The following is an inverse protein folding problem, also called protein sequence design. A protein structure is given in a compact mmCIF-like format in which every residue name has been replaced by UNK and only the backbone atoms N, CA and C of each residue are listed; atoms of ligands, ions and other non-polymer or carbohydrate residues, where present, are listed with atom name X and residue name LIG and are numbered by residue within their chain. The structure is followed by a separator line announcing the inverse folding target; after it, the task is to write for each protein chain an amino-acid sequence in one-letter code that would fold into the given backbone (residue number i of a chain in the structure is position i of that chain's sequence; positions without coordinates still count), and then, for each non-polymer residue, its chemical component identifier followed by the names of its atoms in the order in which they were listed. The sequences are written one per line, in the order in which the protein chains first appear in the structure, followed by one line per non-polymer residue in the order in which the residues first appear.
data_IF_715661827639
#
_entry.id   IF_715661827639
#
_cell.length_a   1.000
_cell.length_b   1.000
_cell.length_c   1.000
_cell.angle_alpha   90.00
_cell.angle_beta   90.00
_cell.angle_gamma   90.00
#
_symmetry.space_group_name_H-M   'P 1'
#
loop_
_entity.id
_entity.type
_entity.pdbx_description
1 polymer ?
#
# COMPACT_ATOMS: atom_id res chain seq x y z
N UNK A 1 26.79 11.83 -9.10
CA UNK A 1 25.67 11.37 -8.64
C UNK A 1 25.05 9.91 -9.11
N UNK A 2 24.75 9.43 -8.09
CA UNK A 2 24.03 7.73 -8.41
C UNK A 2 22.80 7.82 -9.47
N UNK A 3 23.15 7.53 -10.58
CA UNK A 3 21.01 7.61 -11.65
C UNK A 3 19.77 7.27 -11.13
N UNK A 4 20.07 6.02 -9.94
CA UNK A 4 18.70 5.89 -9.29
C UNK A 4 18.58 7.22 -8.20
N UNK A 5 19.44 8.34 -7.49
CA UNK A 5 18.72 9.22 -7.34
C UNK A 5 18.17 10.24 -8.12
N UNK A 6 18.40 10.48 -8.97
CA UNK A 6 18.12 11.70 -9.90
C UNK A 6 17.23 10.90 -10.87
N UNK A 7 16.79 9.48 -10.93
CA UNK A 7 15.07 8.75 -11.24
C UNK A 7 14.10 9.48 -10.26
N UNK A 8 14.46 9.06 -9.10
CA UNK A 8 13.58 9.06 -7.73
C UNK A 8 13.47 10.72 -7.86
N UNK A 9 14.24 11.02 -8.21
CA UNK A 9 14.01 13.41 -7.55
C UNK A 9 13.08 13.39 -8.81
N UNK A 10 12.97 12.82 -10.02
CA UNK A 10 12.30 13.15 -11.37
C UNK A 10 11.18 12.81 -10.88
N UNK A 11 10.95 11.42 -10.56
CA UNK A 11 9.51 10.89 -9.92
C UNK A 11 8.58 11.60 -8.82
N UNK A 12 9.31 11.99 -8.04
CA UNK A 12 8.87 13.07 -6.87
C UNK A 12 8.18 14.04 -7.64
N UNK A 13 9.05 14.56 -8.15
CA UNK A 13 8.85 16.21 -8.89
C UNK A 13 6.99 15.65 -10.11
N UNK A 14 7.39 14.94 -10.45
CA UNK A 14 5.86 14.72 -11.56
C UNK A 14 4.71 13.84 -10.98
N UNK A 15 4.78 13.43 -9.62
CA UNK A 15 3.50 13.25 -8.65
C UNK A 15 2.63 14.19 -8.68
N UNK A 16 1.62 14.06 -8.49
CA UNK A 16 0.14 15.35 -9.07
C UNK A 16 -0.01 15.85 -7.58
N UNK A 17 -1.33 16.77 -7.18
CA UNK A 17 -1.05 18.13 -5.60
C UNK A 17 -1.27 16.94 -5.11
N UNK A 18 -2.11 15.84 -4.81
CA UNK A 18 -1.95 14.72 -3.78
C UNK A 18 -0.68 13.80 -3.55
N UNK A 19 0.26 14.08 -4.14
CA UNK A 19 1.44 13.66 -3.69
C UNK A 19 1.94 12.17 -4.17
N UNK A 20 1.01 11.83 -4.78
CA UNK A 20 1.50 10.65 -5.27
C UNK A 20 2.37 9.81 -6.32
N UNK A 21 2.56 8.66 -5.67
CA UNK A 21 4.16 8.26 -7.08
C UNK A 21 2.98 6.98 -8.15
N UNK A 22 2.96 7.70 -9.03
CA UNK A 22 2.61 6.62 -10.39
C UNK A 22 3.69 5.20 -10.30
N UNK A 23 3.36 4.51 -10.52
CA UNK A 23 4.44 3.16 -10.73
C UNK A 23 5.18 3.31 -11.80
N UNK A 24 4.62 3.44 -13.04
CA UNK A 24 6.14 4.08 -14.23
C UNK A 24 7.14 4.54 -14.07
N UNK A 25 7.19 5.71 -12.68
CA UNK A 25 7.80 6.66 -12.45
C UNK A 25 9.03 6.19 -11.08
N UNK A 26 8.97 5.17 -10.88
CA UNK A 26 9.56 4.44 -10.02
C UNK A 26 10.51 3.39 -10.89
N UNK A 27 11.62 3.36 -10.29
CA UNK A 27 12.84 2.22 -10.75
C UNK A 27 12.36 0.93 -10.19
N UNK A 28 12.69 -0.15 -11.23
CA UNK A 28 12.33 -1.24 -10.68
C UNK A 28 12.90 -2.30 -9.76
N UNK A 29 13.92 -1.91 -9.51
CA UNK A 29 14.80 -2.25 -7.95
C UNK A 29 15.10 -0.95 -7.39
N UNK A 30 13.93 0.07 -6.97
CA UNK A 30 13.86 0.76 -5.83
C UNK A 30 13.84 0.30 -4.61
N UNK A 31 14.67 0.53 -3.66
CA UNK A 31 14.98 -0.40 -2.17
C UNK A 31 14.51 -2.11 -2.87
N UNK A 32 15.01 -2.34 -3.66
CA UNK A 32 15.06 -3.79 -4.19
C UNK A 32 16.66 -4.18 -4.27
N UNK A 33 17.26 -5.41 -3.68
CA UNK A 33 18.53 -5.33 -3.42
C UNK A 33 19.18 -5.74 -4.73
N UNK A 34 20.69 -4.86 -5.35
CA UNK A 34 21.34 -4.98 -6.28
C UNK A 34 22.16 -6.01 -6.93
N UNK A 35 22.01 -7.06 -6.27
CA UNK A 35 23.12 -7.99 -6.32
C UNK A 35 21.89 -9.33 -6.35
N UNK A 36 20.65 -9.38 -6.53
CA UNK A 36 19.71 -10.46 -6.34
C UNK A 36 19.46 -10.55 -8.27
N UNK A 37 19.08 -11.63 -8.39
CA UNK A 37 19.12 -12.14 -9.93
C UNK A 37 16.86 -11.86 -10.14
N UNK A 38 17.11 -10.81 -11.14
CA UNK A 38 15.65 -10.74 -11.43
C UNK A 38 15.61 -11.11 -12.44
N UNK A 39 13.93 -11.21 -12.56
CA UNK A 39 13.41 -11.71 -13.71
C UNK A 39 12.31 -11.19 -14.15
N UNK A 40 12.88 -10.19 -15.74
CA UNK A 40 12.11 -9.07 -15.72
C UNK A 40 10.27 -9.68 -15.88
N UNK A 41 9.57 -8.55 -16.12
CA UNK A 41 8.06 -9.13 -15.63
C UNK A 41 6.92 -9.43 -17.22
N UNK A 42 7.82 -9.14 -18.27
CA UNK A 42 7.60 -8.71 -19.76
C UNK A 42 7.15 -7.92 -19.79
N UNK A 43 5.99 -7.67 -20.57
CA UNK A 43 4.83 -6.97 -20.82
C UNK A 43 3.57 -6.96 -19.95
N UNK A 44 3.68 -7.68 -18.57
CA UNK A 44 2.59 -7.55 -17.63
C UNK A 44 3.25 -6.15 -16.57
N UNK A 45 4.53 -5.62 -16.97
CA UNK A 45 4.81 -4.39 -16.35
C UNK A 45 4.62 -3.08 -16.78
N UNK A 46 4.11 -3.02 -18.71
CA UNK A 46 3.91 -2.53 -19.13
C UNK A 46 2.19 -1.75 -18.85
N UNK A 47 1.65 -2.68 -18.21
CA UNK A 47 -0.23 -3.03 -17.72
C UNK A 47 0.05 -1.30 -16.86
N UNK A 48 -1.39 -0.33 -16.80
CA UNK A 48 -1.78 0.80 -16.37
C UNK A 48 -1.51 1.00 -15.18
N UNK A 49 -0.75 1.28 -13.78
CA UNK A 49 -0.48 1.45 -12.59
C UNK A 49 -1.95 1.32 -12.11
N UNK A 50 -1.93 0.53 -10.89
CA UNK A 50 -3.09 0.05 -10.14
C UNK A 50 -3.61 1.26 -9.41
N UNK A 51 -3.25 2.24 -8.93
CA UNK A 51 -3.72 3.26 -7.93
C UNK A 51 -4.19 4.49 -9.74
N UNK A 52 -3.59 4.85 -10.44
CA UNK A 52 -4.72 5.22 -11.84
C UNK A 52 -5.32 4.53 -12.39
N UNK A 53 -5.47 3.24 -12.36
CA UNK A 53 -6.41 2.63 -13.06
C UNK A 53 -8.01 2.75 -12.30
N UNK A 54 -7.41 1.99 -10.51
CA UNK A 54 -8.70 3.03 -9.63
C UNK A 54 -9.07 4.18 -9.66
N UNK A 55 -8.06 5.86 -9.85
CA UNK A 55 -8.65 6.67 -10.11
C UNK A 55 -9.75 6.99 -11.22
N UNK A 56 -9.36 6.48 -12.16
CA UNK A 56 -10.21 6.43 -13.68
C UNK A 56 -11.35 5.77 -13.30
N UNK A 57 -11.69 4.59 -12.08
CA UNK A 57 -12.96 4.24 -12.16
C UNK A 57 -13.83 4.80 -11.21
N UNK A 58 -13.03 5.44 -10.44
CA UNK A 58 -13.55 6.73 -9.87
C UNK A 58 -14.17 7.86 -9.99
N UNK A 59 -13.37 8.49 -11.48
CA UNK A 59 -13.73 9.29 -11.87
C UNK A 59 -15.19 9.15 -12.88
N UNK A 60 -14.91 7.80 -13.48
CA UNK A 60 -15.53 7.06 -14.60
C UNK A 60 -17.36 6.89 -13.66
N UNK A 61 -17.12 6.24 -12.69
CA UNK A 61 -18.46 5.73 -12.37
C UNK A 61 -18.53 5.65 -10.65
N UNK A 62 -18.30 6.63 -9.72
CA UNK A 62 -18.12 6.93 -8.35
C UNK A 62 -19.32 6.23 -7.35
N UNK A 63 -20.58 5.97 -8.28
CA UNK A 63 -21.50 5.22 -7.33
C UNK A 63 -21.77 3.53 -7.41
N UNK A 64 -20.68 3.40 -8.08
CA UNK A 64 -20.80 1.62 -8.91
C UNK A 64 -20.00 1.07 -7.39
N UNK A 65 -20.48 0.00 -7.31
CA UNK A 65 -20.20 -0.69 -6.32
C UNK A 65 -18.19 -1.28 -6.49
N UNK A 66 -17.65 -1.76 -5.91
CA UNK A 66 -16.35 -1.56 -6.07
C UNK A 66 -15.81 -2.83 -5.57
N UNK A 67 -16.20 -3.30 -4.37
CA UNK A 67 -15.65 -4.14 -3.61
C UNK A 67 -16.87 -4.08 -2.42
N UNK A 68 -16.92 -5.67 -2.19
CA UNK A 68 -18.04 -6.50 -0.73
C UNK A 68 -17.07 -7.11 0.50
N UNK A 69 -17.89 -7.01 1.18
CA UNK A 69 -17.22 -7.79 2.71
C UNK A 69 -18.77 -8.33 3.35
N UNK A 70 -18.66 -9.47 4.25
CA UNK A 70 -19.79 -9.47 5.11
C UNK A 70 -19.93 -8.46 5.96
N UNK A 71 -18.92 -7.50 6.01
CA UNK A 71 -19.98 -5.79 6.74
C UNK A 71 -20.12 -4.72 5.97
N UNK A 72 -20.25 -5.07 4.66
CA UNK A 72 -20.93 -3.77 3.65
C UNK A 72 -19.82 -3.40 2.39
N UNK A 73 -20.54 -2.69 2.02
CA UNK A 73 -20.02 -2.68 0.80
C UNK A 73 -19.24 -1.03 0.20
N UNK A 74 -18.42 -0.99 -0.30
CA UNK A 74 -17.77 0.43 -0.89
C UNK A 74 -18.20 0.50 -1.93
N UNK A 75 -18.71 1.76 -2.64
CA UNK A 75 -18.71 1.87 -3.98
C UNK A 75 -16.77 2.86 -4.34
N UNK A 76 -16.82 2.89 -5.92
CA UNK A 76 -15.42 3.53 -5.89
C UNK A 76 -15.09 4.54 -5.01
N UNK A 77 -15.75 5.82 -5.17
CA UNK A 77 -15.64 7.13 -4.04
C UNK A 77 -15.31 6.70 -3.02
N UNK A 78 -16.33 5.82 -2.05
CA UNK A 78 -15.81 5.15 -0.64
C UNK A 78 -14.19 4.57 -0.94
N UNK A 79 -14.00 3.79 -1.40
CA UNK A 79 -12.70 3.06 -1.73
C UNK A 79 -11.93 4.21 -1.27
N UNK A 80 -11.52 5.18 -2.40
CA UNK A 80 -10.80 5.92 -3.17
C UNK A 80 -10.75 7.09 -1.76
N UNK A 81 -11.69 7.10 -0.88
CA UNK A 81 -11.46 8.16 0.31
C UNK A 81 -10.62 7.12 0.96
N UNK A 82 -11.79 6.18 1.42
CA UNK A 82 -10.82 5.00 2.12
C UNK A 82 -8.86 5.30 2.21
N UNK A 83 -8.60 4.60 0.84
CA UNK A 83 -7.24 4.73 0.42
C UNK A 83 -6.28 6.41 0.62
N UNK A 84 -7.23 7.43 0.17
CA UNK A 84 -6.25 9.04 0.30
C UNK A 84 -6.53 9.01 1.79
N UNK A 85 -7.35 8.34 2.73
CA UNK A 85 -7.21 9.05 4.37
C UNK A 85 -6.37 8.31 4.75
N UNK A 86 -5.93 6.57 4.77
CA UNK A 86 -4.80 6.27 5.30
C UNK A 86 -3.52 6.33 4.87
N UNK A 87 -3.52 6.65 3.50
CA UNK A 87 -2.57 7.25 2.58
C UNK A 87 -1.66 8.38 3.68
N UNK A 88 -2.28 9.32 3.76
CA UNK A 88 -2.06 10.54 4.54
C UNK A 88 -1.92 10.05 5.80
N UNK A 89 -2.28 9.24 6.83
CA UNK A 89 -2.29 8.87 7.90
C UNK A 89 -0.69 8.17 8.38
N UNK A 90 -0.51 7.31 6.90
CA UNK A 90 1.13 7.18 7.26
C UNK A 90 1.92 7.76 6.63
N UNK A 91 1.41 9.05 6.00
CA UNK A 91 2.54 9.99 5.27
C UNK A 91 3.60 10.69 6.17
N UNK A 92 3.05 11.00 7.84
CA UNK A 92 3.69 11.81 9.23
C UNK A 92 4.83 10.71 9.28
N UNK A 93 4.92 9.03 9.08
CA UNK A 93 5.10 7.95 9.77
C UNK A 93 6.82 7.82 8.67
N UNK A 94 8.10 7.81 9.21
CA UNK A 94 9.10 7.42 8.47
C UNK A 94 9.57 5.99 8.16
N UNK A 95 8.48 4.74 8.49
CA UNK A 95 8.41 3.66 8.34
C UNK A 95 8.39 3.10 7.19
N UNK A 96 9.36 2.96 6.07
CA UNK A 96 9.18 1.91 4.83
C UNK A 96 8.43 1.07 4.33
N UNK A 97 8.59 0.35 5.56
CA UNK A 97 7.60 -0.94 5.53
C UNK A 97 6.13 -0.75 7.03
N UNK A 98 5.02 -1.29 6.10
CA UNK A 98 3.90 -1.17 7.31
C UNK A 98 3.36 -2.60 7.05
N UNK A 99 3.00 -3.02 7.93
CA UNK A 99 2.68 -4.37 8.31
C UNK A 99 0.97 -4.27 8.43
N UNK A 100 0.43 -4.84 7.89
CA UNK A 100 -1.80 -4.87 7.69
C UNK A 100 -1.45 -6.28 7.98
N UNK A 101 -2.29 -5.88 9.47
CA UNK A 101 -3.13 -6.98 10.08
C UNK A 101 -4.59 -6.34 10.17
N UNK A 102 -5.14 -6.71 9.21
CA UNK A 102 -6.87 -6.87 9.05
C UNK A 102 -7.21 -8.32 8.21
N UNK A 103 -8.56 -8.48 8.78
CA UNK A 103 -9.08 -9.42 7.75
C UNK A 103 -9.02 -9.77 6.26
N UNK A 104 -9.22 -10.42 5.68
CA UNK A 104 -9.26 -10.10 4.49
C UNK A 104 -10.89 -9.78 4.41
N UNK A 105 -10.72 -8.68 3.01
CA UNK A 105 -11.59 -7.77 2.60
C UNK A 105 -11.40 -6.06 2.27
N UNK A 106 -12.34 -5.75 3.10
CA UNK A 106 -12.48 -3.99 1.95
C UNK A 106 -11.67 -3.72 2.66
N UNK A 107 -11.67 -3.82 4.09
CA UNK A 107 -10.25 -2.62 5.11
C UNK A 107 -8.97 -3.31 4.72
N UNK A 108 -8.62 -4.20 4.62
CA UNK A 108 -7.31 -4.78 3.64
C UNK A 108 -6.69 -4.46 2.63
N UNK A 109 -8.14 -4.80 1.34
CA UNK A 109 -8.09 -3.87 0.20
C UNK A 109 -7.36 -2.78 0.10
N UNK A 110 -8.32 -1.91 0.88
CA UNK A 110 -8.07 -0.18 1.13
C UNK A 110 -6.70 0.07 1.68
N UNK A 111 -6.38 -0.80 2.88
CA UNK A 111 -4.87 -0.44 3.31
C UNK A 111 -3.67 -0.70 2.48
N UNK A 112 -4.02 -1.90 1.83
CA UNK A 112 -2.75 -2.36 0.54
C UNK A 112 -2.77 -1.11 -0.77
N UNK A 113 -3.97 -0.91 -0.75
CA UNK A 113 -4.26 0.27 -1.97
C UNK A 113 -3.47 1.54 -1.25
N UNK A 114 -3.49 1.97 0.18
CA UNK A 114 -2.89 2.70 0.97
C UNK A 114 -1.68 3.18 0.79
N UNK A 115 -1.22 2.04 1.56
CA UNK A 115 0.26 1.76 1.13
C UNK A 115 1.32 1.98 0.12
N UNK A 116 0.77 1.82 -1.59
CA UNK A 116 0.56 2.20 -2.35
C UNK A 116 1.05 3.28 -2.66
N UNK A 117 -0.42 4.06 -2.41
CA UNK A 117 -0.62 5.36 -2.80
C UNK A 117 0.38 6.42 -1.69
N UNK A 118 0.82 5.55 -0.47
CA UNK A 118 2.11 6.60 0.81
C UNK A 118 3.47 6.04 -0.02
N UNK A 119 3.81 5.39 -0.94
CA UNK A 119 4.96 4.83 -1.75
C UNK A 119 5.46 3.76 -0.65
N UNK A 120 4.55 3.13 0.50
CA UNK A 120 5.10 2.06 1.04
C UNK A 120 5.23 0.87 0.91
N UNK A 121 5.67 0.11 1.29
CA UNK A 121 5.91 -2.06 0.91
C UNK A 121 5.01 -2.09 2.47
N UNK A 122 3.69 -2.53 1.79
CA UNK A 122 2.61 -2.88 2.37
C UNK A 122 2.97 -4.47 2.77
N UNK A 123 3.29 -4.76 3.86
CA UNK A 123 3.28 -6.72 4.14
C UNK A 123 2.13 -6.82 4.64
N UNK A 124 1.67 -7.99 4.29
CA UNK A 124 -0.12 -8.39 4.48
C UNK A 124 0.24 -9.54 5.74
N UNK A 125 0.02 -9.71 7.01
CA UNK A 125 -0.45 -10.78 7.41
C UNK A 125 -0.96 -11.26 8.05
N UNK A 126 -1.55 -12.49 8.50
CA UNK A 126 -2.86 -13.33 8.95
C UNK A 126 -3.00 -12.69 10.06
N UNK A 127 -3.92 -11.86 10.69
CA UNK A 127 -4.38 -11.78 12.17
C UNK A 127 -4.29 -13.06 12.65
N UNK A 128 -5.06 -14.31 12.65
CA UNK A 128 -5.62 -15.16 13.18
C UNK A 128 -3.91 -16.07 13.42
N UNK A 129 -3.11 -15.73 13.16
CA UNK A 129 -1.58 -16.49 13.58
C UNK A 129 -1.51 -15.96 15.56
N UNK A 130 -0.58 -17.09 16.00
CA UNK A 130 -0.97 -17.14 17.25
C UNK A 130 0.50 -15.75 17.32
N UNK A 131 0.00 -15.00 18.48
CA UNK A 131 1.21 -13.62 18.86
C UNK A 131 2.67 -13.94 18.95
N UNK A 132 2.70 -15.18 19.00
CA UNK A 132 4.37 -15.54 18.65
C UNK A 132 5.04 -15.57 17.65
N UNK A 133 4.15 -15.87 16.65
CA UNK A 133 4.49 -15.92 15.32
C UNK A 133 3.66 -14.45 14.80
N UNK A 134 3.16 -13.60 15.14
CA UNK A 134 2.66 -12.40 14.95
C UNK A 134 4.20 -11.54 15.01
N UNK A 135 4.78 -11.75 16.28
CA UNK A 135 5.68 -11.27 16.56
C UNK A 135 6.78 -11.27 15.94
N UNK A 136 7.00 -12.83 15.29
CA UNK A 136 8.27 -12.78 14.53
C UNK A 136 8.21 -12.69 12.98
N UNK A 137 6.64 -12.13 12.74
CA UNK A 137 6.84 -12.14 11.38
C UNK A 137 6.81 -10.53 11.00
N UNK A 138 6.23 -9.43 12.18
CA UNK A 138 6.84 -8.40 12.25
C UNK A 138 8.04 -7.75 12.26
N UNK A 139 9.14 -8.64 13.04
CA UNK A 139 10.22 -8.57 13.22
C UNK A 139 11.14 -8.93 11.57
N UNK A 140 10.75 -10.28 11.29
CA UNK A 140 10.90 -10.68 9.45
C UNK A 140 10.92 -9.48 8.82
N UNK A 141 9.56 -9.07 8.57
CA UNK A 141 9.43 -8.05 7.65
C UNK A 141 10.02 -6.56 8.24
N UNK A 142 10.73 -6.18 9.14
CA UNK A 142 11.30 -5.22 9.37
C UNK A 142 10.18 -3.54 9.38
N UNK A 143 8.72 -4.11 9.50
CA UNK A 143 7.55 -3.45 9.85
C UNK A 143 8.12 -2.10 10.93
N UNK A 144 7.93 -0.93 9.86
CA UNK A 144 7.67 0.03 11.29
C UNK A 144 6.55 1.10 11.74
N UNK A 145 5.49 0.06 11.06
CA UNK A 145 4.57 0.53 11.11
C UNK A 145 3.25 -0.55 11.30
N UNK A 146 2.18 -0.33 12.00
CA UNK A 146 1.46 -1.07 11.85
C UNK A 146 -0.19 -0.54 11.56
N UNK A 147 -0.43 -1.04 10.18
CA UNK A 147 -1.94 -0.76 10.23
C UNK A 147 -3.23 -2.17 10.84
N UNK A 148 -4.03 -1.59 11.59
CA UNK A 148 -4.97 -2.75 12.09
C UNK A 148 -6.44 -1.76 12.41
N UNK A 149 -7.69 -2.52 12.00
CA UNK A 149 -8.75 -2.14 12.65
C UNK A 149 -8.62 -1.43 14.16
N UNK A 150 -9.79 -0.52 14.44
CA UNK A 150 -9.42 -0.07 15.11
C UNK A 150 -9.43 -1.08 16.72
N UNK A 151 -10.51 -2.10 16.79
CA UNK A 151 -11.18 -3.40 17.37
C UNK A 151 -9.51 -3.79 17.36
N UNK A 152 -8.95 -4.55 16.92
CA UNK A 152 -7.20 -5.34 16.50
C UNK A 152 -6.41 -4.36 17.00
N UNK A 153 -6.18 -2.88 16.94
CA UNK A 153 -4.92 -2.20 17.77
C UNK A 153 -5.18 -2.19 18.94
N UNK A 154 -6.48 -2.29 19.79
CA UNK A 154 -6.79 -2.00 21.05
C UNK A 154 -5.66 -3.54 21.70
N UNK A 155 -6.14 -4.63 20.96
CA UNK A 155 -5.39 -5.63 21.68
C UNK A 155 -3.93 -5.40 21.34
N UNK A 156 -3.37 -4.96 20.42
CA UNK A 156 -1.61 -5.14 20.09
C UNK A 156 -1.20 -3.86 21.41
N UNK A 157 -2.02 -2.95 21.11
CA UNK A 157 -1.27 -1.83 22.48
C UNK A 157 -1.53 -2.78 23.90
N UNK A 158 -1.98 -3.63 24.37
CA UNK A 158 -2.38 -3.85 25.84
C UNK A 158 -1.04 -5.37 25.90
N UNK A 159 -0.24 -5.54 24.78
CA UNK A 159 0.96 -6.59 24.62
C UNK A 159 2.03 -6.07 25.28
#
# INVERSE_FOLDING_TARGET
MNPHRQAMAAALRRAGPEGWLSTPDLPMDHRGPLDWPYLPWGGAGAARPLLEALREAMLRAPDSLACEDAEGSLDFAGLWQAVARLARAMAAQPAPVVAILAPGGRGCLAAILACLAAGRIGAVLDAKVPEARRALLLRLTGAGLVLAPAVTAAAISAA
#
